data_IF_178654983044
#
_entry.id   IF_178654983044
#
_cell.length_a   1.000
_cell.length_b   1.000
_cell.length_c   1.000
_cell.angle_alpha   90.00
_cell.angle_beta   90.00
_cell.angle_gamma   90.00
#
_symmetry.space_group_name_H-M   'P 1'
#
loop_
_entity.id
_entity.type
_entity.pdbx_description
1 polymer ?
#
# COMPACT_ATOMS: atom_id res chain seq x y z
N UNK A 1 -0.07 3.66 14.51
CA UNK A 1 1.18 2.95 14.62
C UNK A 1 1.13 1.77 14.27
N UNK A 2 1.16 0.65 13.42
CA UNK A 2 0.89 -0.60 13.23
C UNK A 2 1.06 -1.32 14.23
N UNK A 3 0.58 -2.14 14.54
CA UNK A 3 1.06 -3.40 15.46
C UNK A 3 1.95 -4.18 14.95
N UNK A 4 2.25 -4.54 13.87
CA UNK A 4 3.00 -5.69 12.97
C UNK A 4 4.85 -4.57 13.22
N UNK A 5 4.57 -2.99 12.95
CA UNK A 5 6.02 -2.04 13.25
C UNK A 5 6.56 -2.00 14.84
N UNK A 6 4.88 -2.02 15.84
CA UNK A 6 5.53 -2.92 16.95
C UNK A 6 6.14 -3.83 17.66
N UNK A 7 5.63 -5.06 16.83
CA UNK A 7 6.37 -6.73 17.01
C UNK A 7 7.67 -6.71 16.04
N UNK A 8 8.11 -5.91 14.74
CA UNK A 8 9.46 -5.98 14.38
C UNK A 8 9.88 -4.78 14.55
N UNK A 9 10.25 -3.99 15.86
CA UNK A 9 10.72 -2.83 16.58
C UNK A 9 12.25 -3.62 16.99
N UNK A 10 13.03 -3.00 16.94
CA UNK A 10 14.45 -3.04 17.69
C UNK A 10 14.31 -3.65 19.01
N UNK A 11 13.43 -3.36 19.91
CA UNK A 11 13.25 -3.76 21.00
C UNK A 11 12.85 -5.22 21.50
N UNK A 12 12.21 -5.91 20.44
CA UNK A 12 11.24 -7.02 20.56
C UNK A 12 12.34 -8.17 19.87
N UNK A 13 13.08 -7.49 19.17
CA UNK A 13 14.25 -8.73 18.51
C UNK A 13 14.65 -9.89 19.20
N UNK A 14 14.92 -10.17 20.32
CA UNK A 14 14.86 -11.27 21.19
C UNK A 14 13.70 -12.36 21.40
N UNK A 15 13.03 -11.68 21.54
CA UNK A 15 11.24 -12.10 22.03
C UNK A 15 11.24 -12.55 20.81
N UNK A 16 11.10 -12.13 19.61
CA UNK A 16 10.78 -12.94 18.59
C UNK A 16 11.83 -13.85 17.97
N UNK A 17 12.69 -13.74 17.94
CA UNK A 17 13.78 -14.79 17.95
C UNK A 17 13.53 -16.19 19.04
N UNK A 18 12.67 -16.07 19.84
CA UNK A 18 12.58 -17.00 21.21
C UNK A 18 10.99 -17.91 20.34
N UNK A 19 10.41 -16.71 19.69
CA UNK A 19 8.87 -17.31 19.26
C UNK A 19 9.41 -18.31 18.32
N UNK A 20 10.26 -17.46 17.28
CA UNK A 20 10.59 -18.43 15.78
C UNK A 20 11.38 -19.65 16.41
N UNK A 21 12.19 -19.39 16.99
CA UNK A 21 12.97 -20.75 17.59
C UNK A 21 11.96 -21.85 18.22
N UNK A 22 10.81 -21.85 18.55
CA UNK A 22 9.79 -22.53 18.94
C UNK A 22 8.72 -22.83 18.09
N UNK A 23 8.55 -22.25 16.51
CA UNK A 23 7.72 -22.55 15.76
C UNK A 23 8.18 -23.03 14.19
N UNK A 24 9.81 -23.29 14.06
CA UNK A 24 10.07 -23.62 12.85
C UNK A 24 11.06 -24.20 13.03
N UNK A 25 12.19 -24.95 11.75
CA UNK A 25 13.15 -25.94 11.81
C UNK A 25 14.53 -24.92 12.18
N UNK A 26 15.81 -25.50 12.04
CA UNK A 26 16.64 -24.88 12.31
C UNK A 26 17.30 -24.11 10.84
N UNK A 27 16.71 -24.43 9.82
CA UNK A 27 17.44 -24.04 8.02
C UNK A 27 15.93 -22.52 8.70
N UNK A 28 14.99 -22.70 8.13
CA UNK A 28 13.65 -22.05 8.28
C UNK A 28 14.40 -20.48 9.38
N UNK A 29 14.48 -21.36 10.50
CA UNK A 29 15.32 -20.13 11.36
C UNK A 29 16.52 -19.28 11.29
N UNK A 30 16.88 -19.86 10.51
CA UNK A 30 18.56 -19.34 10.43
C UNK A 30 18.20 -18.31 9.21
N UNK A 31 17.32 -18.47 8.11
CA UNK A 31 16.93 -17.07 7.30
C UNK A 31 15.92 -16.32 7.89
N UNK A 32 15.03 -16.36 8.86
CA UNK A 32 14.28 -15.64 9.77
C UNK A 32 14.97 -14.48 10.47
N UNK A 33 16.19 -15.55 11.45
CA UNK A 33 17.27 -14.52 11.78
C UNK A 33 18.01 -13.32 11.12
N UNK A 34 18.06 -13.88 9.33
CA UNK A 34 18.76 -12.70 8.91
C UNK A 34 17.87 -11.25 8.61
N UNK A 35 16.94 -11.29 8.67
CA UNK A 35 15.77 -11.14 8.32
C UNK A 35 15.51 -9.72 9.54
N UNK A 36 15.24 -10.41 10.73
CA UNK A 36 14.77 -10.06 11.91
C UNK A 36 16.25 -9.24 12.88
N UNK A 37 17.48 -9.39 12.45
CA UNK A 37 18.15 -8.81 13.20
C UNK A 37 19.52 -7.69 12.04
N UNK A 38 18.20 -7.96 11.06
CA UNK A 38 18.66 -6.75 10.23
C UNK A 38 18.47 -5.30 10.42
N UNK A 39 18.76 -4.07 10.96
CA UNK A 39 18.91 -3.39 11.19
C UNK A 39 17.88 -2.04 10.43
N UNK A 40 16.72 -1.37 10.92
CA UNK A 40 16.01 -0.83 10.11
C UNK A 40 16.64 0.63 9.58
N UNK A 41 16.52 1.00 8.02
CA UNK A 41 17.25 2.04 7.57
C UNK A 41 16.59 2.19 6.52
N UNK A 42 16.79 3.90 5.77
CA UNK A 42 15.95 3.82 4.92
C UNK A 42 15.59 2.95 4.05
N UNK A 43 16.38 2.65 3.23
CA UNK A 43 16.28 1.39 2.18
C UNK A 43 15.88 0.06 2.85
N UNK A 44 16.15 -0.57 3.98
CA UNK A 44 15.23 -1.53 4.54
C UNK A 44 14.47 -1.17 5.59
N UNK A 45 12.99 -0.59 5.45
CA UNK A 45 11.91 -0.20 6.47
C UNK A 45 10.92 -1.19 6.91
N UNK A 46 10.64 -0.68 8.05
CA UNK A 46 9.27 -1.90 8.34
C UNK A 46 8.25 -2.69 7.20
N UNK A 47 7.79 -2.21 6.52
CA UNK A 47 7.32 -2.84 5.03
C UNK A 47 8.05 -4.02 4.34
N UNK A 48 8.99 -3.82 4.32
CA UNK A 48 9.95 -4.57 3.48
C UNK A 48 10.66 -5.66 4.58
N UNK A 49 10.88 -5.50 5.50
CA UNK A 49 10.97 -6.52 7.08
C UNK A 49 9.94 -7.27 6.93
N UNK A 50 8.77 -6.91 6.91
CA UNK A 50 7.13 -7.60 7.47
C UNK A 50 7.08 -8.57 6.08
N UNK A 51 7.16 -7.89 4.72
CA UNK A 51 7.25 -8.81 3.38
C UNK A 51 8.25 -9.40 3.04
N UNK A 52 9.58 -9.49 3.48
CA UNK A 52 10.79 -10.31 3.38
C UNK A 52 10.46 -11.34 4.38
N UNK A 53 9.69 -11.65 5.82
CA UNK A 53 9.57 -12.44 6.30
C UNK A 53 8.12 -13.22 6.10
N UNK A 54 6.95 -12.11 5.48
CA UNK A 54 5.92 -13.06 4.87
C UNK A 54 6.32 -13.85 3.55
N UNK A 55 7.26 -13.51 2.44
CA UNK A 55 7.79 -14.09 1.71
C UNK A 55 8.64 -15.25 1.65
N UNK A 56 9.09 -15.69 2.99
CA UNK A 56 9.80 -16.43 4.03
C UNK A 56 8.49 -17.70 3.90
N UNK A 57 8.14 -17.12 5.29
CA UNK A 57 7.22 -18.24 5.27
C UNK A 57 5.68 -17.09 6.21
N UNK A 58 4.19 -16.93 5.23
CA UNK A 58 3.16 -16.71 5.66
C UNK A 58 2.36 -17.25 6.45
N UNK A 59 2.36 -18.08 7.07
CA UNK A 59 1.97 -18.81 7.43
C UNK A 59 2.51 -18.99 9.70
N UNK A 60 3.99 -19.36 8.96
CA UNK A 60 4.89 -18.60 10.81
C UNK A 60 4.84 -17.73 10.57
N UNK A 61 4.84 -16.55 9.85
CA UNK A 61 4.93 -14.97 10.30
C UNK A 61 3.79 -14.74 11.07
N UNK A 62 2.38 -15.00 10.58
CA UNK A 62 0.92 -15.10 11.41
C UNK A 62 0.97 -15.89 12.62
N UNK A 63 1.36 -16.73 12.85
CA UNK A 63 1.60 -17.85 14.04
C UNK A 63 3.17 -16.57 15.12
N UNK A 64 4.05 -16.94 14.21
CA UNK A 64 5.10 -15.33 15.63
C UNK A 64 4.21 -14.27 15.54
N UNK A 65 3.45 -13.63 15.09
CA UNK A 65 2.84 -12.62 15.22
C UNK A 65 1.71 -12.96 16.08
N UNK A 66 0.80 -13.72 16.16
CA UNK A 66 0.13 -13.85 17.26
C UNK A 66 0.48 -14.37 18.20
N UNK A 67 1.92 -15.47 18.33
CA UNK A 67 1.93 -15.71 19.82
C UNK A 67 2.85 -14.73 20.36
N UNK A 68 3.35 -13.58 19.89
CA UNK A 68 3.87 -12.46 20.26
C UNK A 68 2.86 -11.07 20.99
N UNK A 69 1.52 -11.11 20.29
CA UNK A 69 0.70 -10.42 20.63
C UNK A 69 -0.02 -11.17 21.61
N UNK A 70 0.12 -12.34 22.15
CA UNK A 70 -0.50 -12.88 23.32
C UNK A 70 0.26 -12.36 24.41
N UNK A 71 1.43 -12.06 24.41
CA UNK A 71 2.41 -11.50 25.64
C UNK A 71 2.21 -10.14 25.80
N UNK A 72 1.11 -9.15 25.15
CA UNK A 72 0.68 -7.86 25.55
C UNK A 72 -1.32 -7.76 25.45
N UNK A 73 -1.61 -6.61 25.93
CA UNK A 73 -3.08 -5.79 25.88
C UNK A 73 -3.52 -5.91 24.75
N UNK A 74 -3.29 -5.98 23.54
CA UNK A 74 -3.90 -5.96 22.21
C UNK A 74 -5.15 -7.05 22.18
N UNK A 75 -6.00 -6.56 21.49
CA UNK A 75 -7.25 -7.33 21.45
C UNK A 75 -7.11 -8.84 21.56
N UNK A 76 -6.58 -8.57 19.94
CA UNK A 76 -5.99 -9.68 19.15
C UNK A 76 -5.47 -10.95 19.89
N UNK A 77 -4.19 -9.96 20.63
CA UNK A 77 -3.36 -11.46 21.84
C UNK A 77 -4.39 -11.92 22.83
N UNK A 78 -5.60 -11.39 23.16
CA UNK A 78 -6.99 -12.36 23.76
C UNK A 78 -7.50 -13.40 23.61
N UNK A 79 -7.48 -13.51 21.62
CA UNK A 79 -8.62 -14.63 21.32
C UNK A 79 -8.17 -15.48 21.49
N UNK A 80 -8.60 -17.00 21.82
CA UNK A 80 -8.08 -18.55 21.97
C UNK A 80 -7.57 -18.72 20.30
N UNK A 81 -8.28 -18.76 19.78
CA UNK A 81 -7.87 -18.44 18.39
C UNK A 81 -8.27 -17.29 17.84
N UNK A 82 -7.51 -17.15 16.31
CA UNK A 82 -6.97 -16.49 15.60
C UNK A 82 -7.44 -16.84 13.96
N UNK A 83 -8.42 -17.07 13.18
CA UNK A 83 -8.60 -17.35 11.73
C UNK A 83 -7.46 -17.21 10.85
N UNK A 84 -6.47 -16.08 10.83
CA UNK A 84 -5.49 -15.73 10.08
C UNK A 84 -4.37 -16.67 10.32
N UNK A 85 -4.19 -17.29 11.29
CA UNK A 85 -2.77 -18.00 12.06
C UNK A 85 -2.59 -18.86 10.92
N UNK A 86 -3.75 -19.61 10.08
CA UNK A 86 -3.16 -20.59 9.62
C UNK A 86 -3.50 -20.60 7.38
N UNK A 87 -3.81 -18.95 7.86
CA UNK A 87 -4.05 -18.52 6.31
C UNK A 87 -3.01 -17.96 5.66
N UNK A 88 -2.50 -18.57 4.78
CA UNK A 88 -1.27 -18.66 3.53
C UNK A 88 -1.51 -17.80 2.36
N UNK A 89 -2.90 -17.64 2.29
CA UNK A 89 -3.49 -16.34 1.01
C UNK A 89 -3.01 -15.03 0.94
N UNK A 90 -2.08 -14.94 0.34
CA UNK A 90 -1.33 -13.33 -0.09
C UNK A 90 -2.81 -13.05 -1.23
N UNK A 91 -3.02 -12.30 -1.33
CA UNK A 91 -3.71 -11.66 -2.62
C UNK A 91 -3.44 -10.47 -2.30
N UNK A 92 -3.22 -10.49 -3.81
CA UNK A 92 -2.89 -8.98 -4.69
C UNK A 92 -3.74 -8.58 -5.38
N UNK A 93 -3.71 -7.28 -5.86
CA UNK A 93 -4.47 -6.38 -6.29
C UNK A 93 -5.53 -7.23 -7.59
N UNK A 94 -4.79 -7.96 -8.44
CA UNK A 94 -5.22 -8.84 -9.44
C UNK A 94 -6.53 -9.91 -8.83
N UNK A 95 -5.80 -10.37 -8.02
CA UNK A 95 -6.13 -11.78 -7.30
C UNK A 95 -8.60 -10.98 -6.74
N UNK A 96 -7.61 -9.15 -6.09
CA UNK A 96 -9.08 -8.53 -5.80
C UNK A 96 -10.05 -8.44 -6.78
N UNK A 97 -9.52 -8.07 -7.70
CA UNK A 97 -10.23 -7.83 -9.19
C UNK A 97 -11.06 -8.99 -9.92
N UNK A 98 -10.09 -10.17 -9.77
CA UNK A 98 -10.98 -11.42 -10.70
C UNK A 98 -11.82 -11.87 -9.24
N UNK A 99 -12.11 -11.86 -7.88
CA UNK A 99 -12.60 -11.78 -6.88
C UNK A 99 -13.88 -11.16 -7.57
N UNK A 100 -13.77 -9.98 -7.75
CA UNK A 100 -15.24 -8.93 -7.84
C UNK A 100 -15.38 -9.17 -9.21
N UNK A 101 -14.77 -9.57 -10.10
CA UNK A 101 -15.65 -10.32 -11.31
C UNK A 101 -16.34 -11.23 -10.95
N UNK A 102 -15.81 -12.38 -10.75
CA UNK A 102 -16.46 -13.37 -10.17
C UNK A 102 -17.89 -13.28 -9.35
N UNK A 103 -18.07 -12.50 -8.41
CA UNK A 103 -18.74 -12.32 -7.34
C UNK A 103 -20.10 -11.32 -8.18
N UNK A 104 -19.79 -11.00 -9.50
CA UNK A 104 -20.35 -10.34 -9.95
C UNK A 104 -20.67 -8.65 -9.44
N UNK A 105 -20.04 -8.18 -9.06
CA UNK A 105 -20.17 -7.12 -8.49
C UNK A 105 -19.36 -6.15 -9.79
N UNK A 106 -18.30 -6.44 -10.23
CA UNK A 106 -17.56 -6.13 -10.96
C UNK A 106 -16.34 -4.83 -10.77
N UNK A 107 -15.07 -4.76 -11.78
CA UNK A 107 -14.22 -3.55 -11.14
C UNK A 107 -14.58 -2.20 -11.21
N UNK A 108 -14.76 -1.47 -10.16
CA UNK A 108 -14.97 -0.45 -10.05
C UNK A 108 -14.54 0.58 -11.46
N UNK A 109 -14.99 1.04 -12.22
CA UNK A 109 -14.77 1.86 -13.17
C UNK A 109 -13.60 2.78 -12.93
N UNK A 110 -13.63 3.49 -12.27
CA UNK A 110 -12.36 4.54 -11.94
C UNK A 110 -10.66 3.73 -12.00
N UNK A 111 -10.76 2.53 -11.72
CA UNK A 111 -9.78 1.47 -12.03
C UNK A 111 -9.09 0.95 -13.55
N UNK A 112 -10.24 1.29 -13.97
CA UNK A 112 -10.28 1.03 -15.73
C UNK A 112 -9.28 1.73 -16.31
N UNK A 113 -8.30 1.04 -16.81
CA UNK A 113 -7.03 1.87 -17.72
C UNK A 113 -8.19 3.16 -18.78
N UNK A 114 -7.84 4.03 -18.99
CA UNK A 114 -8.15 5.17 -20.14
C UNK A 114 -7.11 5.31 -20.67
N UNK A 115 -7.19 5.35 -22.01
CA UNK A 115 -5.98 5.39 -22.98
C UNK A 115 -6.15 7.36 -23.21
N UNK A 116 -5.04 7.68 -23.54
CA UNK A 116 -4.44 9.51 -23.94
C UNK A 116 -3.15 9.54 -25.01
N UNK A 117 -3.64 10.37 -25.63
CA UNK A 117 -2.66 10.62 -26.68
C UNK A 117 -1.45 12.08 -26.23
N UNK A 118 -0.63 12.22 -26.31
CA UNK A 118 -0.10 13.13 -26.13
C UNK A 118 1.49 13.27 -27.11
N UNK A 119 1.60 13.91 -27.77
CA UNK A 119 2.87 14.13 -29.21
C UNK A 119 3.24 12.94 -29.89
N UNK A 120 1.74 12.43 -30.13
CA UNK A 120 1.85 11.33 -31.32
C UNK A 120 2.02 9.66 -30.24
N UNK A 121 2.19 10.06 -28.76
CA UNK A 121 2.68 8.40 -28.42
C UNK A 121 1.24 8.19 -27.23
N UNK A 122 1.33 7.23 -27.33
CA UNK A 122 0.04 6.69 -26.14
C UNK A 122 0.35 5.92 -25.07
N UNK A 123 -0.83 6.32 -24.04
CA UNK A 123 -0.30 6.02 -22.46
C UNK A 123 -2.01 5.73 -21.85
N UNK A 124 -2.22 5.19 -21.07
CA UNK A 124 -3.28 5.13 -20.30
C UNK A 124 -2.64 5.76 -18.96
N UNK A 125 -3.98 6.35 -18.11
CA UNK A 125 -4.49 6.49 -17.01
C UNK A 125 -5.70 5.84 -15.60
N UNK A 126 -5.35 5.79 -14.67
CA UNK A 126 -6.09 5.27 -14.14
C UNK A 126 -6.58 5.89 -12.71
N UNK A 127 -7.26 5.63 -12.00
CA UNK A 127 -6.60 5.67 -10.31
C UNK A 127 -6.62 4.28 -9.36
N UNK A 128 -5.08 4.66 -8.82
CA UNK A 128 -4.17 3.68 -8.08
C UNK A 128 -4.63 3.26 -7.07
N UNK A 129 -5.79 4.01 -6.60
CA UNK A 129 -6.37 3.60 -5.37
C UNK A 129 -7.55 4.19 -5.17
N UNK A 130 -8.55 3.45 -4.24
CA UNK A 130 -10.05 4.01 -4.11
C UNK A 130 -10.06 4.78 -3.11
N UNK A 131 -10.84 5.80 -3.24
CA UNK A 131 -11.36 6.49 -1.59
C UNK A 131 -12.18 8.14 -2.48
N UNK A 132 -11.59 8.91 -1.43
CA UNK A 132 -11.90 10.27 -1.85
C UNK A 132 -11.38 11.18 -3.55
N UNK A 133 -12.48 11.44 -4.08
CA UNK A 133 -12.13 12.41 -5.13
C UNK A 133 -10.59 13.20 -5.08
N UNK A 134 -10.63 13.50 -3.91
CA UNK A 134 -9.56 14.48 -3.63
C UNK A 134 -8.68 13.15 -2.24
N UNK A 135 -7.39 13.35 -2.50
CA UNK A 135 -6.33 12.44 -1.80
C UNK A 135 -4.46 13.11 -1.72
N UNK A 136 -4.44 13.14 -0.77
CA UNK A 136 -2.64 13.70 -0.81
C UNK A 136 -2.14 13.01 -1.09
N UNK A 137 -2.39 11.51 -1.59
CA UNK A 137 -1.49 10.39 -2.17
C UNK A 137 -1.58 10.20 -3.76
N UNK A 138 -2.76 10.75 -4.25
CA UNK A 138 -3.19 10.97 -5.57
C UNK A 138 -1.87 11.83 -6.27
N UNK A 139 -1.51 10.77 -6.96
CA UNK A 139 -0.38 11.02 -8.69
C UNK A 139 -0.82 12.17 -9.36
N UNK A 140 -0.07 13.00 -9.99
CA UNK A 140 -0.13 14.35 -10.74
C UNK A 140 -1.03 13.72 -11.76
N UNK A 141 -0.92 12.59 -12.45
CA UNK A 141 -1.54 11.83 -13.38
C UNK A 141 -2.88 11.80 -13.19
N UNK A 142 -2.91 11.35 -11.75
CA UNK A 142 -4.72 10.94 -10.96
C UNK A 142 -5.06 12.21 -11.13
N UNK A 143 -4.75 13.04 -10.71
CA UNK A 143 -5.16 14.55 -11.20
C UNK A 143 -5.74 15.17 -12.46
N UNK A 144 -4.79 14.58 -13.77
CA UNK A 144 -5.34 14.98 -15.35
C UNK A 144 -6.12 14.37 -15.07
N UNK A 145 -6.59 12.40 -15.00
CA UNK A 145 -7.58 12.28 -15.15
C UNK A 145 -8.82 12.28 -14.25
N UNK A 146 -9.00 13.06 -12.90
CA UNK A 146 -9.65 13.26 -12.33
C UNK A 146 -10.51 14.91 -13.14
N UNK A 147 -9.45 15.54 -13.53
CA UNK A 147 -10.25 16.77 -14.52
C UNK A 147 -10.49 16.69 -15.60
N UNK A 148 -10.47 15.62 -16.41
CA UNK A 148 -10.46 15.10 -17.72
C UNK A 148 -11.79 14.38 -17.72
N UNK A 149 -12.09 13.84 -16.72
CA UNK A 149 -13.14 12.55 -16.18
C UNK A 149 -14.28 12.81 -15.26
N UNK A 150 -14.31 13.95 -14.61
CA UNK A 150 -14.95 14.73 -13.53
C UNK A 150 -14.46 16.01 -12.97
N UNK A 151 -14.74 17.09 -14.30
CA UNK A 151 -14.34 18.54 -13.96
C UNK A 151 -15.05 18.84 -12.75
N UNK A 152 -16.37 18.69 -12.31
CA UNK A 152 -16.94 19.35 -11.37
C UNK A 152 -16.43 18.77 -10.15
N UNK A 153 -16.05 17.18 -9.97
CA UNK A 153 -15.18 17.20 -8.79
C UNK A 153 -14.03 17.88 -8.72
N UNK A 154 -13.31 18.10 -9.66
CA UNK A 154 -12.18 18.71 -10.22
C UNK A 154 -11.95 19.91 -9.42
N UNK A 155 -13.20 20.71 -9.85
CA UNK A 155 -13.42 22.21 -9.29
C UNK A 155 -13.61 22.22 -7.84
N UNK A 156 -14.29 21.02 -7.00
CA UNK A 156 -14.59 21.38 -5.75
C UNK A 156 -13.20 21.06 -5.16
N UNK A 157 -12.30 20.07 -6.19
CA UNK A 157 -11.36 19.85 -5.32
C UNK A 157 -10.63 21.07 -4.88
N UNK A 158 -10.29 21.59 -6.09
CA UNK A 158 -9.66 23.35 -6.05
C UNK A 158 -10.02 24.19 -5.15
N UNK A 159 -11.51 24.20 -4.60
CA UNK A 159 -12.09 25.04 -3.83
C UNK A 159 -11.39 24.81 -2.10
N UNK A 160 -11.38 23.67 -2.14
CA UNK A 160 -10.02 23.27 -0.95
C UNK A 160 -8.67 23.90 -1.04
N UNK A 161 -8.29 24.82 -1.58
CA UNK A 161 -6.97 25.09 -2.28
C UNK A 161 -7.00 26.56 -1.40
N UNK A 162 -7.46 27.23 -0.46
CA UNK A 162 -7.38 28.45 0.52
C UNK A 162 -6.28 28.48 1.19
N UNK A 163 -6.17 30.00 1.42
CA UNK A 163 -5.39 30.12 2.57
C UNK A 163 -3.19 29.99 2.73
N UNK A 164 -2.83 29.35 1.19
CA UNK A 164 -1.81 29.21 1.10
C UNK A 164 -1.59 27.40 0.87
N UNK A 165 -2.94 26.80 1.39
CA UNK A 165 -2.67 25.21 1.00
C UNK A 165 -3.05 24.55 0.05
N UNK A 166 -2.12 23.56 -0.93
CA UNK A 166 -2.46 23.06 -1.97
C UNK A 166 -2.24 21.59 -1.90
N UNK A 167 -3.10 20.69 -2.70
CA UNK A 167 -3.06 19.24 -2.84
C UNK A 167 -1.55 18.38 -2.92
N UNK A 168 -0.78 19.33 -4.05
CA UNK A 168 0.59 18.97 -4.19
C UNK A 168 1.35 19.78 -3.66
N UNK A 169 2.68 19.14 -3.14
CA UNK A 169 3.88 20.34 -2.56
C UNK A 169 4.51 20.89 -3.95
N UNK A 170 4.42 22.53 -3.61
CA UNK A 170 4.71 23.41 -4.11
C UNK A 170 3.97 23.83 -5.80
N UNK A 171 3.11 22.99 -5.74
CA UNK A 171 1.78 23.63 -7.05
C UNK A 171 0.34 22.76 -6.57
N UNK A 172 -0.37 24.06 -7.18
CA UNK A 172 -1.71 24.25 -7.43
C UNK A 172 -2.13 23.30 -8.27
N UNK A 173 -3.87 22.78 -7.86
CA UNK A 173 -4.47 22.44 -9.04
C UNK A 173 -4.51 23.20 -10.38
N UNK A 174 -4.69 24.53 -9.72
CA UNK A 174 -5.01 25.51 -11.09
C UNK A 174 -4.03 25.63 -12.09
N UNK A 175 -2.66 25.16 -11.25
CA UNK A 175 -1.22 25.22 -12.39
C UNK A 175 -1.22 23.50 -12.65
N UNK A 176 -1.79 22.59 -12.13
CA UNK A 176 -1.64 21.22 -12.99
C UNK A 176 -2.67 21.59 -14.10
N UNK A 177 -3.31 22.17 -14.67
CA UNK A 177 -4.56 22.30 -15.73
C UNK A 177 -3.96 23.00 -16.67
N UNK A 178 -2.66 24.08 -16.64
CA UNK A 178 -2.31 24.53 -17.74
C UNK A 178 -1.69 23.55 -18.78
N UNK A 179 -2.29 23.56 -20.08
CA UNK A 179 -1.59 22.95 -21.12
C UNK A 179 -0.89 22.21 -21.29
N UNK A 180 0.67 23.14 -21.01
CA UNK A 180 1.81 22.83 -21.07
C UNK A 180 2.14 22.09 -19.99
N UNK A 181 1.56 22.13 -19.21
CA UNK A 181 1.41 20.88 -17.80
C UNK A 181 1.03 20.02 -17.96
N UNK A 182 -0.32 19.48 -18.16
CA UNK A 182 -0.79 18.54 -18.74
C UNK A 182 -0.01 17.94 -19.83
N UNK A 183 0.41 17.85 -20.57
CA UNK A 183 1.26 17.42 -21.62
C UNK A 183 2.58 17.27 -20.85
N UNK A 184 3.24 17.75 -20.20
CA UNK A 184 4.60 17.08 -19.38
C UNK A 184 3.84 15.96 -18.39
N UNK A 185 3.05 15.97 -17.52
CA UNK A 185 2.90 14.87 -17.17
C UNK A 185 2.11 13.83 -17.73
N UNK A 186 1.51 14.21 -18.82
CA UNK A 186 0.97 13.23 -19.73
C UNK A 186 2.80 12.24 -19.93
N UNK A 187 3.91 12.72 -20.27
CA UNK A 187 4.79 12.29 -20.92
C UNK A 187 5.72 11.67 -20.10
N UNK A 188 5.11 12.21 -18.88
CA UNK A 188 6.38 11.71 -17.75
C UNK A 188 5.62 10.41 -17.03
N UNK A 189 4.54 10.29 -17.53
CA UNK A 189 3.52 8.88 -17.10
C UNK A 189 3.67 8.50 -17.81
N UNK A 190 4.27 8.59 -19.66
CA UNK A 190 4.60 7.15 -20.40
C UNK A 190 5.73 6.73 -20.43
N UNK A 191 6.01 5.98 -19.46
CA UNK A 191 7.21 5.20 -19.19
C UNK A 191 7.50 3.39 -20.12
#
# INVERSE_FOLDING_TARGET
MDVVNKVLSNNNIAQLLEIYTSLCDEETLSEAKKIIEKPLTKDFYYSKKTNSLLDLDTKLFNKAVFKFLKTTDYPVGKLDDFPLVDNDDILVRDDIFRILEESGVGIPDYYKPIKFEVDGKIGTYNRSRSGCYFCFFQQKIEWIWLYEQHPDLYQKAMDFEKGGYTWNQNESLADLIKPERIRQIKLDAIK
#
